data_IF_268684216661
#
_entry.id   IF_268684216661
#
_cell.length_a   1.000
_cell.length_b   1.000
_cell.length_c   1.000
_cell.angle_alpha   90.00
_cell.angle_beta   90.00
_cell.angle_gamma   90.00
#
_symmetry.space_group_name_H-M   'P 1'
#
loop_
_entity.id
_entity.type
_entity.pdbx_description
1 polymer ?
#
# COMPACT_ATOMS: atom_id res chain seq x y z
N UNK A 1 -12.29 17.21 -1.29
CA UNK A 1 -11.89 16.51 -0.35
C UNK A 1 -11.07 14.83 -0.07
N UNK A 2 -12.36 14.81 0.48
CA UNK A 2 -12.83 13.14 1.00
C UNK A 2 -12.70 12.48 -0.40
N UNK A 3 -13.26 12.40 -1.50
CA UNK A 3 -13.48 11.64 -2.96
C UNK A 3 -11.90 11.45 -3.49
N UNK A 4 -11.57 13.01 -3.45
CA UNK A 4 -10.07 12.86 -3.97
C UNK A 4 -8.63 12.28 -2.69
N UNK A 5 -9.03 12.31 -1.76
CA UNK A 5 -8.43 11.18 -0.40
C UNK A 5 -8.53 9.71 -1.27
N UNK A 6 -9.98 9.65 -1.16
CA UNK A 6 -10.61 8.11 -1.60
C UNK A 6 -9.65 7.55 -3.08
N UNK A 7 -9.60 8.49 -3.75
CA UNK A 7 -9.18 8.27 -5.05
C UNK A 7 -7.85 7.82 -5.21
N UNK A 8 -6.98 8.57 -4.70
CA UNK A 8 -5.37 8.10 -3.99
C UNK A 8 -4.96 7.38 -3.20
N UNK A 9 -5.97 7.26 -2.58
CA UNK A 9 -5.94 6.07 -1.64
C UNK A 9 -5.83 4.68 -2.42
N UNK A 10 -7.11 4.60 -3.47
CA UNK A 10 -7.54 3.54 -3.91
C UNK A 10 -6.61 3.05 -5.43
N UNK A 11 -5.79 4.41 -5.43
CA UNK A 11 -4.65 4.34 -6.71
C UNK A 11 -3.59 3.41 -6.13
N UNK A 12 -3.21 4.16 -4.95
CA UNK A 12 -2.23 3.47 -4.09
C UNK A 12 -2.39 1.80 -3.77
N UNK A 13 -3.40 1.39 -3.46
CA UNK A 13 -3.38 0.15 -3.35
C UNK A 13 -3.55 -0.24 -4.67
N UNK A 14 -4.54 -0.11 -5.54
CA UNK A 14 -4.23 -0.76 -6.78
C UNK A 14 -2.67 -1.11 -7.30
N UNK A 15 -1.92 0.16 -7.49
CA UNK A 15 -0.24 0.12 -7.10
C UNK A 15 0.51 -1.31 -6.40
N UNK A 16 0.19 -1.34 -5.06
CA UNK A 16 0.18 -2.22 -3.91
C UNK A 16 -0.16 -3.86 -4.27
N UNK A 17 -1.10 -3.98 -4.91
CA UNK A 17 -2.46 -5.04 -5.74
C UNK A 17 -1.54 -5.44 -7.00
N UNK A 18 -0.78 -4.39 -7.83
CA UNK A 18 -0.38 -5.36 -8.99
C UNK A 18 0.90 -5.37 -8.93
N UNK A 19 1.49 -5.77 -7.68
CA UNK A 19 3.33 -6.16 -7.42
C UNK A 19 3.74 -6.94 -8.44
N UNK A 20 4.16 -6.50 -9.83
CA UNK A 20 4.63 -6.99 -10.84
C UNK A 20 5.23 -6.00 -11.72
N UNK A 21 5.19 -4.86 -11.48
CA UNK A 21 5.18 -3.39 -11.85
C UNK A 21 6.94 -3.11 -12.60
N UNK A 22 7.06 -3.52 -13.74
CA UNK A 22 8.56 -3.12 -14.41
C UNK A 22 8.32 -1.43 -14.87
N UNK A 23 9.05 -0.77 -14.18
CA UNK A 23 8.86 0.71 -14.26
C UNK A 23 8.47 1.86 -13.59
N UNK A 24 8.47 1.29 -12.38
CA UNK A 24 7.66 2.51 -11.25
C UNK A 24 8.96 1.89 -10.16
N UNK A 25 8.47 2.83 -8.45
CA UNK A 25 9.55 2.74 -7.72
C UNK A 25 8.65 1.75 -6.74
N UNK A 26 8.25 0.72 -7.39
CA UNK A 26 7.84 -0.89 -6.94
C UNK A 26 8.46 -1.96 -7.33
N UNK A 27 9.25 -1.78 -9.07
CA UNK A 27 9.86 -2.81 -9.48
C UNK A 27 11.07 -3.93 -8.95
N UNK A 28 10.46 -4.90 -8.96
CA UNK A 28 11.79 -5.55 -8.26
C UNK A 28 11.23 -5.92 -6.61
N UNK A 29 10.30 -5.16 -6.15
CA UNK A 29 9.57 -5.43 -4.78
C UNK A 29 8.78 -6.53 -4.52
N UNK A 30 9.11 -7.30 -3.80
CA UNK A 30 8.34 -8.35 -3.36
C UNK A 30 7.65 -8.21 -2.24
N UNK A 31 6.25 -9.55 -1.89
CA UNK A 31 5.63 -8.68 -0.26
C UNK A 31 6.61 -8.57 1.03
N UNK A 32 7.99 -9.14 0.47
CA UNK A 32 8.83 -8.82 1.67
C UNK A 32 9.72 -7.58 1.63
N UNK A 33 9.54 -6.77 0.82
CA UNK A 33 10.12 -5.39 0.76
C UNK A 33 9.04 -4.43 0.16
N UNK A 34 7.94 -4.30 0.30
CA UNK A 34 6.35 -3.47 -0.19
C UNK A 34 7.18 -2.32 0.24
N UNK A 35 7.60 -1.80 1.42
CA UNK A 35 7.04 -0.74 2.47
C UNK A 35 7.78 0.36 1.65
N UNK A 36 8.41 0.53 0.75
CA UNK A 36 8.70 2.10 0.44
C UNK A 36 8.10 1.97 -1.25
N UNK A 37 7.10 1.42 -0.96
CA UNK A 37 6.11 1.71 -2.47
C UNK A 37 5.00 2.56 -2.37
N UNK A 38 5.26 4.16 -2.43
CA UNK A 38 4.28 5.03 -2.28
C UNK A 38 4.29 6.04 -3.89
N UNK A 39 2.79 6.54 -4.30
CA UNK A 39 2.69 7.14 -5.03
C UNK A 39 3.42 8.37 -5.05
N UNK A 40 4.08 8.76 -6.23
CA UNK A 40 4.45 10.09 -5.83
C UNK A 40 3.26 11.03 -5.95
N UNK A 41 2.79 12.02 -5.13
CA UNK A 41 2.29 13.07 -5.36
C UNK A 41 2.55 14.70 -5.57
N UNK A 42 2.15 15.25 -6.28
CA UNK A 42 2.39 16.55 -7.06
C UNK A 42 3.07 17.21 -6.08
N UNK A 43 4.27 18.01 -6.42
CA UNK A 43 4.70 19.13 -5.98
C UNK A 43 3.60 20.50 -5.24
N UNK A 44 3.24 20.43 -4.00
CA UNK A 44 2.71 21.21 -3.20
C UNK A 44 1.30 20.61 -2.91
N UNK A 45 0.65 19.49 -2.95
CA UNK A 45 -0.04 18.64 -2.91
C UNK A 45 -0.81 18.90 -1.44
N UNK A 46 -1.79 19.12 -1.05
CA UNK A 46 -2.80 19.20 -0.02
C UNK A 46 -2.60 17.81 0.94
N UNK A 47 -2.52 16.98 0.48
CA UNK A 47 -2.36 15.80 1.06
C UNK A 47 -1.05 15.12 0.94
N UNK A 48 -1.13 14.24 1.79
CA UNK A 48 0.00 13.25 2.23
C UNK A 48 -0.49 11.92 2.46
N UNK A 49 0.20 10.88 1.94
CA UNK A 49 0.15 9.71 1.58
C UNK A 49 1.18 8.88 2.76
N UNK A 50 0.95 7.39 3.43
CA UNK A 50 2.16 6.69 4.21
C UNK A 50 0.89 5.57 3.87
N UNK A 51 1.67 4.54 3.69
CA UNK A 51 1.58 2.82 3.60
C UNK A 51 2.52 2.35 4.92
N UNK A 52 1.60 1.80 6.07
CA UNK A 52 2.18 1.00 7.10
C UNK A 52 1.69 -0.19 7.14
N UNK A 53 2.60 -0.91 7.17
CA UNK A 53 2.61 -2.57 7.55
C UNK A 53 1.93 -2.91 9.11
N UNK A 54 0.32 -3.40 8.87
CA UNK A 54 -0.02 -3.50 10.68
C UNK A 54 -0.01 -4.84 11.05
N UNK A 55 -0.10 -6.17 9.45
CA UNK A 55 0.63 -7.51 9.83
C UNK A 55 1.21 -8.11 9.24
N UNK A 56 2.17 -9.08 9.53
CA UNK A 56 2.54 -9.96 8.63
C UNK A 56 2.00 -11.68 9.18
N UNK A 57 1.59 -11.90 7.82
CA UNK A 57 1.23 -13.34 7.75
C UNK A 57 2.25 -14.36 7.47
N UNK A 58 2.68 -15.70 8.06
CA UNK A 58 3.43 -16.46 7.88
C UNK A 58 3.17 -17.68 7.63
N UNK A 59 3.31 -18.59 6.76
CA UNK A 59 2.95 -19.46 6.59
C UNK A 59 4.17 -20.54 6.73
N UNK A 60 4.07 -22.11 6.88
CA UNK A 60 4.91 -22.65 6.98
C UNK A 60 4.49 -24.05 6.72
N UNK A 61 5.28 -24.64 5.15
CA UNK A 61 4.84 -25.79 4.78
C UNK A 61 5.24 -26.77 5.34
N UNK A 62 4.74 -28.15 5.43
CA UNK A 62 4.77 -29.36 6.08
C UNK A 62 6.35 -29.83 5.27
N UNK A 63 7.23 -29.96 7.10
CA UNK A 63 8.88 -30.10 6.73
C UNK A 63 9.63 -28.95 6.09
N UNK A 64 9.05 -27.28 5.96
CA UNK A 64 9.71 -26.84 5.62
C UNK A 64 10.32 -25.45 6.99
N UNK A 65 10.61 -23.92 6.20
CA UNK A 65 10.53 -22.78 7.18
C UNK A 65 9.55 -22.25 7.05
N UNK A 66 9.00 -21.39 8.09
CA UNK A 66 8.55 -20.30 8.26
C UNK A 66 8.51 -19.22 7.42
N UNK A 67 7.49 -19.33 6.19
CA UNK A 67 8.00 -17.92 5.16
C UNK A 67 6.84 -16.77 5.10
N UNK A 68 6.82 -15.79 5.17
CA UNK A 68 5.79 -14.51 4.92
C UNK A 68 5.22 -15.06 3.39
N UNK A 69 3.94 -15.04 3.39
CA UNK A 69 2.75 -15.07 2.14
C UNK A 69 2.04 -14.19 2.12
N UNK A 70 2.08 -13.11 3.10
CA UNK A 70 0.96 -11.78 3.35
C UNK A 70 1.04 -10.82 4.00
N UNK A 71 1.16 -10.17 4.03
CA UNK A 71 0.90 -8.71 4.55
C UNK A 71 -0.38 -7.88 4.79
N UNK A 72 -0.63 -7.17 6.04
CA UNK A 72 -2.03 -6.47 5.82
C UNK A 72 -1.24 -4.87 6.03
N UNK A 73 -1.65 -3.89 5.20
CA UNK A 73 -0.91 -2.95 5.82
C UNK A 73 -2.13 -1.77 5.21
N UNK A 74 -1.96 -0.58 6.14
CA UNK A 74 -2.91 0.53 6.01
C UNK A 74 -2.13 1.68 4.66
N UNK A 75 -2.89 2.17 3.85
CA UNK A 75 -2.92 2.87 3.22
C UNK A 75 -3.80 3.98 4.00
N UNK A 76 -2.93 5.28 4.19
CA UNK A 76 -3.32 6.19 4.98
C UNK A 76 -3.23 7.93 4.17
N UNK A 77 -4.46 8.31 3.59
CA UNK A 77 -4.23 9.76 3.10
C UNK A 77 -5.10 10.78 4.17
N UNK A 78 -3.86 11.91 4.57
CA UNK A 78 -4.13 12.88 5.46
C UNK A 78 -4.67 14.58 4.67
N UNK A 79 -5.12 15.09 4.97
CA UNK A 79 -5.42 16.72 4.32
C UNK A 79 -6.30 17.06 5.61
N UNK A 80 -5.97 18.84 5.93
CA UNK A 80 -6.51 19.62 6.28
C UNK A 80 -8.20 20.22 5.54
N UNK A 81 -9.26 20.10 6.02
CA UNK A 81 -9.97 20.43 5.79
C UNK A 81 -10.01 22.14 5.64
N UNK A 82 -11.13 22.57 5.17
CA UNK A 82 -11.36 23.42 5.05
C UNK A 82 -11.43 25.45 6.36
N UNK A 83 -11.64 24.16 7.41
CA UNK A 83 -11.56 25.24 8.65
C UNK A 83 -10.18 24.86 8.63
N UNK A 84 -9.11 24.15 8.14
CA UNK A 84 -7.74 24.21 9.27
C UNK A 84 -7.94 22.26 9.85
N UNK A 85 -8.62 21.50 9.82
CA UNK A 85 -9.35 20.86 10.71
C UNK A 85 -8.33 19.17 9.63
N UNK A 86 -7.35 19.13 10.69
CA UNK A 86 -6.82 17.49 10.05
C UNK A 86 -7.64 16.61 10.31
N UNK A 87 -8.03 15.81 8.62
CA UNK A 87 -8.52 14.35 8.34
C UNK A 87 -8.23 13.69 7.64
N UNK A 88 -8.45 12.33 8.07
CA UNK A 88 -7.63 11.41 7.27
C UNK A 88 -8.47 10.32 7.10
N UNK A 89 -8.21 9.59 6.09
CA UNK A 89 -8.67 8.30 5.76
C UNK A 89 -7.76 7.31 5.70
N UNK A 90 -8.20 5.73 6.20
CA UNK A 90 -7.33 4.90 6.17
C UNK A 90 -8.16 3.79 5.81
N UNK A 91 -7.39 3.31 4.55
CA UNK A 91 -8.05 1.59 4.34
C UNK A 91 -6.78 0.74 4.54
N UNK A 92 -8.04 -0.41 4.94
CA UNK A 92 -6.74 -1.69 5.54
C UNK A 92 -6.75 -2.42 3.98
N UNK A 93 -5.42 -3.21 3.40
CA UNK A 93 -5.39 -3.95 2.27
C UNK A 93 -4.61 -5.21 2.66
N UNK A 94 -4.96 -5.96 2.23
CA UNK A 94 -3.66 -7.03 2.30
C UNK A 94 -2.83 -7.42 0.47
N UNK A 95 -1.89 -7.39 1.30
CA UNK A 95 -0.82 -7.81 -0.20
C UNK A 95 -0.24 -9.03 -0.21
N UNK A 96 -0.38 -10.44 -0.75
CA UNK A 96 -0.10 -11.54 -0.68
C UNK A 96 0.47 -11.99 -1.73
N UNK A 97 1.63 -12.94 -1.82
CA UNK A 97 2.61 -13.36 -2.72
C UNK A 97 1.42 -14.41 -3.41
N UNK A 98 0.70 -14.91 -3.79
CA UNK A 98 -0.57 -15.42 -5.01
C UNK A 98 -1.83 -14.49 -5.13
N UNK A 99 -1.78 -13.36 -4.87
CA UNK A 99 -2.97 -12.43 -5.50
C UNK A 99 -1.93 -11.63 -6.80
N UNK A 100 -0.50 -11.55 -6.98
CA UNK A 100 0.04 -11.47 -7.78
C UNK A 100 -0.41 -12.00 -9.43
N UNK A 101 -0.82 -11.43 -9.83
CA UNK A 101 -1.26 -12.17 -11.11
C UNK A 101 0.65 -12.40 -12.21
N UNK A 102 0.41 -13.58 -11.83
CA UNK A 102 2.10 -13.68 -12.64
C UNK A 102 1.51 -14.83 -13.72
N UNK A 103 1.28 -14.90 -15.07
CA UNK A 103 1.28 -15.80 -16.07
C UNK A 103 2.95 -16.07 -15.80
#
# INVERSE_FOLDING_TARGET
MFVEAKQIAESQIALLQTLNTTGSDCEGKTVENIQSCQLTLNEGSLYSLSVTPTKTLQHTPAGGVAATYAKIMDVKVSWNDRNGTAQSLSLPISVSKFTNLLD
#
